data_IF_032622791189
#
_entry.id   IF_032622791189
#
_cell.length_a   1.000
_cell.length_b   1.000
_cell.length_c   1.000
_cell.angle_alpha   90.00
_cell.angle_beta   90.00
_cell.angle_gamma   90.00
#
_symmetry.space_group_name_H-M   'P 1'
#
loop_
_entity.id
_entity.type
_entity.pdbx_description
1 polymer ?
#
# COMPACT_ATOMS: atom_id res chain seq x y z
N UNK A 1 2.47 -8.18 25.33
CA UNK A 1 0.94 -8.41 25.42
C UNK A 1 0.17 -8.68 23.63
N UNK A 2 -0.72 -9.72 23.79
CA UNK A 2 -0.72 -10.90 22.78
C UNK A 2 -2.46 -10.22 22.46
N UNK A 3 -2.20 -9.35 21.63
CA UNK A 3 -3.51 -8.79 20.34
C UNK A 3 -4.32 -9.92 20.22
N UNK A 4 -5.67 -9.57 20.76
CA UNK A 4 -6.96 -10.64 19.62
C UNK A 4 -7.61 -9.72 18.98
N UNK A 5 -7.34 -9.92 17.42
CA UNK A 5 -8.10 -9.41 16.30
C UNK A 5 -9.65 -9.95 16.73
N UNK A 6 -10.26 -10.63 16.97
CA UNK A 6 -11.44 -11.31 16.96
C UNK A 6 -12.48 -11.21 18.07
N UNK A 7 -11.75 -10.63 19.22
CA UNK A 7 -12.40 -9.80 20.22
C UNK A 7 -12.51 -8.24 19.95
N UNK A 8 -11.48 -7.91 19.85
CA UNK A 8 -10.99 -6.29 19.45
C UNK A 8 -11.95 -5.99 18.31
N UNK A 9 -12.80 -6.72 17.39
CA UNK A 9 -12.94 -6.27 15.91
C UNK A 9 -14.30 -7.17 16.08
N UNK A 10 -15.03 -6.84 14.45
CA UNK A 10 -16.08 -7.64 13.87
C UNK A 10 -15.11 -8.25 12.90
N UNK A 11 -13.93 -8.46 12.47
CA UNK A 11 -13.74 -9.19 11.72
C UNK A 11 -13.80 -10.53 11.97
N UNK A 12 -13.82 -11.57 11.06
CA UNK A 12 -13.63 -13.22 11.58
C UNK A 12 -11.99 -13.45 12.04
N UNK A 13 -11.93 -14.97 12.29
CA UNK A 13 -10.60 -15.07 12.35
C UNK A 13 -9.85 -15.86 11.50
N UNK A 14 -10.85 -16.36 10.04
CA UNK A 14 -10.20 -16.37 8.98
C UNK A 14 -9.68 -15.36 8.21
N UNK A 15 -10.62 -13.98 8.19
CA UNK A 15 -10.38 -12.72 7.46
C UNK A 15 -8.90 -12.19 8.40
N UNK A 16 -9.02 -12.08 9.56
CA UNK A 16 -7.75 -12.04 10.62
C UNK A 16 -6.26 -12.99 10.38
N UNK A 17 -6.82 -14.21 9.70
CA UNK A 17 -5.37 -14.94 9.61
C UNK A 17 -4.67 -14.75 7.99
N UNK A 18 -6.01 -14.60 6.80
CA UNK A 18 -5.60 -14.57 5.84
C UNK A 18 -4.50 -13.10 5.36
N UNK A 19 -5.36 -11.68 6.41
CA UNK A 19 -4.19 -10.91 6.01
C UNK A 19 -3.11 -10.60 6.86
N UNK A 20 -3.05 -11.43 7.99
CA UNK A 20 -2.02 -11.49 8.82
C UNK A 20 -0.83 -12.09 7.93
N UNK A 21 -1.29 -13.53 7.26
CA UNK A 21 -0.08 -14.06 6.39
C UNK A 21 0.25 -13.74 4.99
N UNK A 22 -0.58 -11.99 4.95
CA UNK A 22 -0.04 -11.24 3.72
C UNK A 22 1.21 -9.89 4.15
N UNK A 23 1.34 -10.02 5.27
CA UNK A 23 2.32 -9.21 6.02
C UNK A 23 3.56 -9.61 6.28
N UNK A 24 4.43 -8.68 6.66
CA UNK A 24 6.33 -9.21 7.07
C UNK A 24 5.46 -8.45 8.74
N UNK A 25 4.92 -7.92 8.96
CA UNK A 25 4.77 -7.44 10.10
C UNK A 25 3.08 -7.80 10.87
N UNK A 26 2.92 -8.69 11.43
CA UNK A 26 1.80 -9.01 11.94
C UNK A 26 0.91 -8.24 13.04
N UNK A 27 1.90 -8.21 13.92
CA UNK A 27 2.13 -7.90 15.31
C UNK A 27 1.84 -6.34 15.11
N UNK A 28 1.82 -5.46 13.96
CA UNK A 28 2.19 -4.02 13.85
C UNK A 28 0.90 -3.75 13.15
N UNK A 29 0.30 -4.91 12.46
CA UNK A 29 -0.53 -4.70 11.57
C UNK A 29 -2.08 -4.77 12.31
N UNK A 30 -2.15 -6.05 13.56
CA UNK A 30 -2.59 -6.22 14.26
C UNK A 30 -3.48 -4.56 15.28
N UNK A 31 -2.32 -4.35 15.50
CA UNK A 31 -2.49 -3.16 16.62
C UNK A 31 -2.70 -2.07 15.38
N UNK A 32 -2.45 -1.64 14.02
CA UNK A 32 -3.08 -0.93 13.50
C UNK A 32 -4.97 -1.26 13.53
N UNK A 33 -4.93 -2.01 13.01
CA UNK A 33 -6.24 -1.90 12.99
C UNK A 33 -7.07 -2.57 14.50
N UNK A 34 -6.65 -2.76 15.22
CA UNK A 34 -7.39 -2.60 16.69
C UNK A 34 -7.96 -1.03 17.19
N UNK A 35 -6.41 -0.25 16.95
CA UNK A 35 -6.18 1.06 17.24
C UNK A 35 -7.35 2.02 16.29
N UNK A 36 -7.38 1.97 14.80
CA UNK A 36 -8.17 2.29 14.24
C UNK A 36 -9.67 2.65 14.46
N UNK A 37 -10.01 0.60 14.37
CA UNK A 37 -11.17 0.03 14.76
C UNK A 37 -12.12 0.36 16.37
N UNK A 38 -10.93 0.28 17.46
CA UNK A 38 -11.68 1.20 18.46
C UNK A 38 -11.96 2.97 18.28
N UNK A 39 -12.04 3.16 17.55
CA UNK A 39 -12.10 4.65 17.41
C UNK A 39 -13.32 4.90 16.33
N UNK A 40 -13.33 3.76 15.20
CA UNK A 40 -14.43 3.34 14.31
C UNK A 40 -15.87 2.90 14.87
N UNK A 41 -16.92 3.94 14.57
CA UNK A 41 -17.85 3.85 15.42
C UNK A 41 -18.42 3.18 14.45
N UNK A 42 -18.16 2.22 12.87
CA UNK A 42 -19.05 1.89 12.25
C UNK A 42 -18.56 0.12 12.62
N UNK A 43 -19.68 -0.31 12.99
CA UNK A 43 -19.40 -1.73 13.34
C UNK A 43 -19.58 -2.64 11.81
N UNK A 44 -19.77 -2.42 10.61
CA UNK A 44 -19.46 -3.15 9.22
C UNK A 44 -18.07 -4.03 9.24
N UNK A 45 -18.35 -5.08 8.79
CA UNK A 45 -16.81 -5.49 8.34
C UNK A 45 -16.47 -5.27 7.16
N UNK A 46 -17.25 -4.72 6.22
CA UNK A 46 -16.11 -3.94 4.91
C UNK A 46 -15.43 -3.15 5.44
N UNK A 47 -15.63 -1.88 6.53
CA UNK A 47 -15.11 -0.80 6.87
C UNK A 47 -13.88 -1.12 7.56
N UNK A 48 -13.86 -2.17 8.46
CA UNK A 48 -12.44 -3.04 8.79
C UNK A 48 -11.62 -3.66 7.79
N UNK A 49 -12.51 -3.88 6.46
CA UNK A 49 -11.59 -4.62 5.33
C UNK A 49 -10.81 -3.28 4.86
N UNK A 50 -11.32 -2.30 4.87
CA UNK A 50 -10.94 -0.87 4.44
C UNK A 50 -9.48 -0.71 5.11
N UNK A 51 -9.96 -0.65 6.14
CA UNK A 51 -8.80 -0.33 7.16
C UNK A 51 -7.52 -1.50 7.27
N UNK A 52 -7.79 -2.55 7.27
CA UNK A 52 -6.74 -3.47 7.14
C UNK A 52 -6.01 -3.36 5.39
N UNK A 53 -7.06 -2.74 4.52
CA UNK A 53 -6.02 -2.71 3.30
C UNK A 53 -5.22 -1.76 3.28
N UNK A 54 -5.63 -0.26 4.06
CA UNK A 54 -4.54 1.01 4.37
C UNK A 54 -3.17 0.43 5.09
N UNK A 55 -3.91 -0.23 6.70
CA UNK A 55 -2.42 -1.14 7.38
C UNK A 55 -1.58 -1.52 6.85
N UNK A 56 -2.47 -2.58 5.89
CA UNK A 56 -0.84 -3.84 4.99
C UNK A 56 -0.07 -2.89 4.08
N UNK A 57 -1.03 -1.56 3.93
CA UNK A 57 0.05 -0.83 2.50
C UNK A 57 1.06 0.44 3.70
N UNK A 58 0.48 0.57 4.49
CA UNK A 58 2.00 0.90 5.73
C UNK A 58 2.63 0.93 5.21
N UNK A 59 3.98 1.73 5.50
CA UNK A 59 5.41 1.23 5.27
C UNK A 59 5.35 0.68 7.21
N UNK A 60 5.14 1.45 7.65
CA UNK A 60 4.86 1.44 9.38
C UNK A 60 3.40 1.51 9.75
N UNK A 61 3.06 0.50 10.21
CA UNK A 61 1.55 0.53 10.20
C UNK A 61 0.61 1.12 12.22
N UNK A 62 1.94 1.03 12.99
CA UNK A 62 1.97 1.38 13.92
C UNK A 62 1.83 3.04 14.31
N UNK A 63 2.66 3.37 13.30
CA UNK A 63 2.79 4.89 13.15
C UNK A 63 1.48 5.65 12.20
N UNK A 64 0.97 4.55 11.53
CA UNK A 64 -0.08 5.00 10.53
C UNK A 64 -1.55 5.14 11.24
N UNK A 65 -1.68 4.25 12.17
CA UNK A 65 -2.79 4.28 13.35
C UNK A 65 -2.44 5.45 14.15
N UNK A 66 -1.52 5.86 14.70
CA UNK A 66 -1.40 6.73 15.40
C UNK A 66 -1.50 7.96 14.69
N UNK A 67 -1.38 8.57 13.61
CA UNK A 67 -1.70 9.03 12.65
C UNK A 67 -3.00 8.76 12.61
N UNK A 68 -4.03 7.94 12.33
CA UNK A 68 -5.43 8.59 11.85
C UNK A 68 -6.14 8.32 13.36
N UNK A 69 -5.72 7.90 14.31
CA UNK A 69 -6.18 8.18 15.96
C UNK A 69 -5.91 9.50 16.22
N UNK A 70 -4.94 10.19 16.04
CA UNK A 70 -4.28 11.77 16.65
C UNK A 70 -5.07 12.89 15.82
N UNK A 71 -5.29 12.38 14.34
CA UNK A 71 -6.01 13.39 13.11
C UNK A 71 -7.49 12.86 13.99
N UNK A 72 -8.25 12.16 14.47
CA UNK A 72 -9.53 12.04 14.03
C UNK A 72 -10.00 12.63 15.58
N UNK A 73 -8.65 12.21 16.83
CA UNK A 73 -9.26 13.20 18.28
C UNK A 73 -9.08 14.56 18.34
N UNK A 74 -8.46 15.39 17.21
CA UNK A 74 -7.81 16.62 17.31
C UNK A 74 -9.25 17.32 16.38
N UNK A 75 -9.88 16.31 15.13
CA UNK A 75 -10.78 17.30 13.74
C UNK A 75 -11.64 15.94 13.68
N UNK A 76 -13.22 16.32 13.45
CA UNK A 76 -14.41 15.42 13.36
C UNK A 76 -14.73 15.12 11.63
N UNK A 77 -13.08 14.34 11.57
CA UNK A 77 -12.87 13.76 9.98
C UNK A 77 -13.18 12.39 9.89
N UNK A 78 -14.33 12.29 8.97
CA UNK A 78 -14.31 10.69 9.05
C UNK A 78 -13.79 9.81 8.39
N UNK A 79 -13.15 8.79 8.85
CA UNK A 79 -12.13 7.61 8.84
C UNK A 79 -11.74 7.45 7.53
N UNK A 80 -12.51 7.21 6.78
CA UNK A 80 -11.96 7.15 5.45
C UNK A 80 -10.82 8.02 5.06
N UNK A 81 -11.89 9.25 4.87
CA UNK A 81 -10.52 10.93 5.10
C UNK A 81 -9.28 10.95 5.94
N UNK A 82 -9.63 10.49 7.02
CA UNK A 82 -7.72 10.13 7.69
C UNK A 82 -6.97 9.02 7.36
N UNK A 83 -7.47 8.05 6.96
CA UNK A 83 -6.91 6.75 6.23
C UNK A 83 -6.21 7.76 5.35
N UNK A 84 -6.63 8.49 4.06
CA UNK A 84 -6.08 8.74 3.20
C UNK A 84 -5.64 10.07 3.58
N UNK A 85 -5.51 10.92 4.01
CA UNK A 85 -4.34 12.23 4.70
C UNK A 85 -3.23 10.91 5.33
N UNK A 86 -3.43 10.37 5.92
CA UNK A 86 -2.09 9.67 6.71
C UNK A 86 -1.44 8.49 5.55
N UNK A 87 -1.82 7.79 4.92
CA UNK A 87 -1.21 7.05 3.93
C UNK A 87 -0.30 8.21 2.73
N UNK A 88 -0.56 9.07 2.42
CA UNK A 88 -0.33 10.19 1.70
C UNK A 88 0.89 10.63 2.33
N UNK A 89 1.00 10.93 3.51
CA UNK A 89 1.91 11.69 4.76
C UNK A 89 3.23 10.84 4.93
N UNK A 90 2.87 9.56 4.64
CA UNK A 90 3.69 8.37 5.33
C UNK A 90 4.51 8.16 3.39
N UNK A 91 4.15 8.80 2.50
CA UNK A 91 4.88 7.92 1.49
C UNK A 91 5.48 9.49 0.34
N UNK A 92 6.84 9.34 1.30
CA UNK A 92 7.29 10.23 1.04
C UNK A 92 7.97 9.86 -0.30
N UNK A 93 8.73 11.15 -1.22
CA UNK A 93 8.89 10.51 -2.40
C UNK A 93 10.11 9.75 -2.46
N UNK A 94 10.45 8.68 -2.92
CA UNK A 94 11.87 8.16 -2.84
C UNK A 94 12.41 8.79 -4.19
N UNK A 95 12.46 9.87 -5.09
CA UNK A 95 13.32 10.80 -5.29
C UNK A 95 14.10 12.09 -5.14
N UNK A 96 14.17 11.75 -3.86
CA UNK A 96 14.75 13.20 -2.90
C UNK A 96 16.41 12.81 -2.87
N UNK A 97 16.93 11.39 -3.31
CA UNK A 97 18.06 11.61 -3.38
C UNK A 97 18.76 12.38 -4.41
N UNK A 98 20.00 13.46 -3.86
CA UNK A 98 20.34 14.07 -4.40
C UNK A 98 20.96 13.80 -5.50
N UNK A 99 20.86 14.36 -7.05
CA UNK A 99 21.62 13.98 -8.29
C UNK A 99 23.19 13.88 -7.98
N UNK A 100 23.47 15.08 -7.41
CA UNK A 100 24.59 14.97 -6.98
C UNK A 100 25.46 14.33 -6.03
N UNK A 101 26.18 13.37 -5.90
CA UNK A 101 27.28 13.02 -5.22
C UNK A 101 28.28 14.34 -5.68
N UNK A 102 29.15 14.78 -4.50
CA UNK A 102 29.92 15.79 -4.51
C UNK A 102 31.05 14.55 -5.11
N UNK A 103 31.50 13.91 -5.78
CA UNK A 103 32.33 13.13 -5.89
C UNK A 103 32.94 13.23 -8.14
N UNK A 104 33.62 13.99 -8.38
CA UNK A 104 34.19 14.04 -9.35
C UNK A 104 33.58 13.33 -10.31
N UNK A 105 32.68 13.61 -11.40
CA UNK A 105 31.95 13.43 -12.61
C UNK A 105 32.02 14.55 -13.47
N UNK A 106 32.82 14.76 -14.23
CA UNK A 106 32.59 15.58 -15.64
C UNK A 106 31.03 15.37 -15.88
N UNK A 107 30.38 17.06 -16.12
CA UNK A 107 29.06 16.76 -17.40
C UNK A 107 29.47 15.77 -18.42
N UNK A 108 28.93 14.33 -18.58
CA UNK A 108 28.89 13.49 -19.67
C UNK A 108 27.66 14.58 -20.91
N UNK A 109 27.96 15.42 -21.27
CA UNK A 109 27.49 15.50 -22.59
C UNK A 109 26.20 14.63 -23.27
N UNK A 110 25.05 14.88 -23.24
CA UNK A 110 24.22 13.89 -24.02
C UNK A 110 24.74 13.62 -25.52
N UNK A 111 24.94 12.08 -26.06
CA UNK A 111 25.25 12.13 -27.24
C UNK A 111 24.83 12.64 -28.07
N UNK A 112 24.60 14.01 -29.21
CA UNK A 112 24.21 14.44 -30.33
C UNK A 112 23.30 13.60 -30.68
N UNK A 113 21.97 13.22 -30.66
CA UNK A 113 20.92 12.61 -31.73
C UNK A 113 21.24 12.61 -33.34
N UNK A 114 21.97 12.04 -34.12
CA UNK A 114 21.61 11.97 -35.64
C UNK A 114 20.26 10.95 -35.46
N UNK A 115 19.66 11.68 -36.64
CA UNK A 115 18.32 11.44 -37.09
C UNK A 115 18.75 9.93 -37.51
N UNK A 116 18.02 8.41 -37.23
CA UNK A 116 17.86 7.95 -37.58
C UNK A 116 16.82 7.53 -39.27
N UNK A 117 17.35 7.15 -39.84
CA UNK A 117 16.00 7.01 -41.03
C UNK A 117 15.01 5.80 -40.73
N UNK A 118 13.58 6.04 -41.02
CA UNK A 118 12.46 5.83 -40.96
C UNK A 118 12.99 4.73 -41.79
N UNK A 119 12.74 3.18 -41.06
CA UNK A 119 12.45 1.52 -42.00
C UNK A 119 11.18 1.34 -41.76
N UNK A 120 10.03 1.55 -42.69
CA UNK A 120 8.64 0.67 -41.87
C UNK A 120 9.44 -0.63 -42.43
N UNK A 121 8.66 -1.92 -41.60
CA UNK A 121 7.87 -2.49 -41.96
C UNK A 121 7.26 -4.07 -41.00
N UNK A 122 6.71 -3.98 -40.49
CA UNK A 122 5.58 -5.35 -40.48
C UNK A 122 4.55 -5.06 -39.04
N UNK A 123 3.16 -5.73 -39.00
CA UNK A 123 2.31 -5.96 -37.91
C UNK A 123 2.31 -7.21 -37.44
N UNK A 124 2.26 -6.92 -35.97
CA UNK A 124 2.02 -7.58 -34.69
C UNK A 124 0.44 -8.41 -34.50
N UNK A 125 0.49 -9.43 -34.71
CA UNK A 125 -1.17 -9.69 -34.89
C UNK A 125 -1.30 -10.42 -33.36
N UNK A 126 -2.37 -9.90 -32.58
CA UNK A 126 -2.49 -11.21 -31.48
C UNK A 126 -3.63 -12.24 -32.51
N UNK A 127 -3.39 -13.57 -31.49
CA UNK A 127 -3.54 -13.85 -30.18
C UNK A 127 -2.71 -15.30 -29.69
N UNK A 128 -3.03 -15.43 -28.19
CA UNK A 128 -3.31 -17.08 -27.71
C UNK A 128 -4.04 -17.25 -26.64
N UNK A 129 -4.90 -18.16 -26.80
CA UNK A 129 -5.66 -18.11 -25.48
C UNK A 129 -4.92 -19.27 -25.13
N UNK A 130 -4.46 -20.19 -23.40
CA UNK A 130 -4.54 -21.03 -23.34
C UNK A 130 -5.46 -22.46 -23.22
N UNK A 131 -4.81 -23.23 -24.05
CA UNK A 131 -5.82 -24.62 -24.43
C UNK A 131 -6.02 -25.32 -23.01
N UNK A 132 -7.13 -25.91 -23.15
CA UNK A 132 -8.04 -26.70 -22.29
C UNK A 132 -7.02 -28.39 -22.12
N UNK A 133 -6.98 -29.02 -21.12
CA UNK A 133 -6.43 -30.07 -20.62
C UNK A 133 -7.22 -31.16 -20.52
N UNK A 134 -7.47 -32.50 -21.29
CA UNK A 134 -8.44 -33.32 -21.23
C UNK A 134 -8.21 -34.25 -19.78
N UNK A 135 -9.27 -34.73 -19.20
CA UNK A 135 -9.30 -36.10 -18.10
C UNK A 135 -9.24 -37.24 -18.99
N UNK A 136 -8.57 -38.10 -18.55
CA UNK A 136 -8.18 -39.68 -18.37
C UNK A 136 -8.11 -40.39 -16.87
#
# INVERSE_FOLDING_TARGET
MRLNIDTATVLTSADALSNCQRVRRPVELATCVVDIGAIDSSSETASLLNVVDHCRRSLLPARFSACVVGLRSQVDFPTETALSNCIAATNRPRNVLPDFLPGTGTPTEPPSVQPVPEQESAPQTSPSTPESLPLR
#
